data_IF_876543226689
#
_entry.id   IF_876543226689
#
_cell.length_a   1.000
_cell.length_b   1.000
_cell.length_c   1.000
_cell.angle_alpha   90.00
_cell.angle_beta   90.00
_cell.angle_gamma   90.00
#
_symmetry.space_group_name_H-M   'P 1'
#
loop_
_entity.id
_entity.type
_entity.pdbx_description
1 polymer ?
#
# COMPACT_ATOMS: atom_id res chain seq x y z
N UNK A 1 -18.10 21.41 -7.18
CA UNK A 1 -16.67 21.44 -6.80
C UNK A 1 -16.34 22.63 -7.86
N UNK A 2 -15.10 23.01 -7.26
CA UNK A 2 -14.58 23.71 -8.45
C UNK A 2 -13.01 22.80 -8.28
N UNK A 3 -12.31 22.78 -9.66
CA UNK A 3 -10.72 22.42 -9.85
C UNK A 3 -10.16 22.42 -8.55
N UNK A 4 -9.69 23.32 -8.09
CA UNK A 4 -9.25 23.62 -6.92
C UNK A 4 -10.08 23.07 -5.26
N UNK A 5 -11.26 23.16 -5.10
CA UNK A 5 -11.91 22.29 -4.28
C UNK A 5 -11.33 20.40 -4.44
N UNK A 6 -11.29 19.89 -5.73
CA UNK A 6 -10.83 18.79 -5.78
C UNK A 6 -9.55 18.46 -5.60
N UNK A 7 -8.72 19.46 -5.73
CA UNK A 7 -7.40 19.27 -5.47
C UNK A 7 -7.11 19.09 -4.05
N UNK A 8 -7.63 19.89 -3.45
CA UNK A 8 -7.57 20.15 -1.83
C UNK A 8 -8.29 18.83 -1.41
N UNK A 9 -9.02 18.37 -1.68
CA UNK A 9 -9.48 17.25 -1.19
C UNK A 9 -8.86 15.90 -1.46
N UNK A 10 -7.82 15.85 -2.19
CA UNK A 10 -6.95 14.49 -2.84
C UNK A 10 -5.81 14.52 -1.44
N UNK A 11 -6.05 13.02 -0.73
CA UNK A 11 -4.25 12.79 -0.06
C UNK A 11 -3.86 11.59 -1.10
N UNK A 12 -2.49 11.88 -1.26
CA UNK A 12 -1.52 10.84 -1.93
C UNK A 12 -0.63 10.67 -1.07
N UNK A 13 -0.50 9.44 -0.44
CA UNK A 13 0.28 8.92 0.30
C UNK A 13 1.11 7.11 0.14
N UNK A 14 1.97 7.29 0.14
CA UNK A 14 2.95 5.69 0.23
C UNK A 14 3.51 5.59 1.77
N UNK A 15 2.52 4.12 2.14
CA UNK A 15 2.93 3.60 3.18
C UNK A 15 5.16 2.51 2.82
N UNK A 16 5.50 2.76 4.12
CA UNK A 16 7.04 2.51 3.68
C UNK A 16 7.07 1.98 5.14
N UNK A 17 7.97 0.68 5.34
CA UNK A 17 8.14 -0.34 6.39
C UNK A 17 9.21 -1.39 6.34
N UNK A 18 9.89 -1.75 6.82
CA UNK A 18 10.80 -3.02 7.01
C UNK A 18 9.93 -4.03 6.89
N UNK A 19 10.70 -4.75 6.14
CA UNK A 19 9.68 -6.44 6.34
C UNK A 19 8.83 -6.47 7.10
N UNK A 20 7.54 -7.51 7.38
CA UNK A 20 6.63 -8.11 8.28
C UNK A 20 6.58 -6.66 9.77
N UNK A 21 7.25 -5.65 8.92
CA UNK A 21 6.56 -4.11 10.17
C UNK A 21 4.89 -3.86 10.59
N UNK A 22 3.99 -4.49 9.33
CA UNK A 22 2.55 -4.85 9.78
C UNK A 22 2.23 -3.85 8.41
N UNK A 23 2.59 -3.28 7.35
CA UNK A 23 2.01 -2.24 6.43
C UNK A 23 0.66 -2.92 5.88
N UNK A 24 0.78 -4.26 5.18
CA UNK A 24 0.11 -4.90 4.71
C UNK A 24 -1.44 -4.77 5.55
N UNK A 25 -1.17 -5.01 6.92
CA UNK A 25 -2.41 -5.19 7.99
C UNK A 25 -2.85 -3.36 8.12
N UNK A 26 -2.02 -2.24 8.29
CA UNK A 26 -2.46 -0.90 7.87
C UNK A 26 -3.14 -0.63 6.97
N UNK A 27 -3.00 -1.49 5.72
CA UNK A 27 -3.65 -1.17 4.62
C UNK A 27 -4.81 -1.78 4.37
N UNK A 28 -4.81 -2.86 5.14
CA UNK A 28 -6.48 -3.16 4.99
C UNK A 28 -7.20 -2.53 6.08
N UNK A 29 -6.39 -1.76 7.10
CA UNK A 29 -7.29 -1.04 7.81
C UNK A 29 -8.00 0.30 7.70
N UNK A 30 -7.38 0.76 6.56
CA UNK A 30 -7.19 1.85 6.00
C UNK A 30 -8.52 1.54 5.13
N UNK A 31 -8.59 1.02 4.16
CA UNK A 31 -9.73 0.50 3.11
C UNK A 31 -10.67 0.19 3.98
N UNK A 32 -10.90 -0.70 5.30
CA UNK A 32 -11.93 -0.84 6.08
C UNK A 32 -12.63 0.61 6.62
N UNK A 33 -12.00 1.36 7.14
CA UNK A 33 -12.13 2.88 7.40
C UNK A 33 -12.68 3.62 6.06
N UNK A 34 -11.92 3.33 5.19
CA UNK A 34 -13.13 3.76 4.30
C UNK A 34 -14.30 3.36 3.65
N UNK A 35 -14.31 2.52 4.07
CA UNK A 35 -15.75 1.68 3.83
C UNK A 35 -15.76 0.87 2.31
N UNK A 36 -14.64 0.85 2.04
CA UNK A 36 -13.49 -0.41 0.65
C UNK A 36 -13.49 -1.27 0.94
N UNK A 37 -14.84 -2.17 1.68
CA UNK A 37 -14.72 -3.38 2.40
C UNK A 37 -14.62 -4.31 1.31
N UNK A 38 -15.30 -4.12 0.15
CA UNK A 38 -14.30 -5.19 -1.38
C UNK A 38 -13.23 -5.20 -1.47
N UNK A 39 -12.74 -3.77 -1.54
CA UNK A 39 -11.00 -3.76 -1.49
C UNK A 39 -10.06 -4.07 -0.56
N UNK A 40 -10.62 -4.53 1.01
CA UNK A 40 -9.87 -4.65 2.22
C UNK A 40 -10.40 -5.84 2.01
N UNK A 41 -10.86 -6.94 1.68
CA UNK A 41 -11.16 -8.29 1.24
C UNK A 41 -9.98 -9.14 -0.04
N UNK A 42 -9.75 -7.99 -1.01
CA UNK A 42 -9.08 -8.48 -1.89
C UNK A 42 -7.67 -8.33 -1.62
N UNK A 43 -7.22 -7.50 -0.89
CA UNK A 43 -5.73 -7.14 0.29
C UNK A 43 -5.66 -8.50 0.92
N UNK A 44 -6.54 -9.00 1.45
CA UNK A 44 -6.49 -10.29 2.38
C UNK A 44 -6.52 -11.38 2.02
N UNK A 45 -7.42 -11.65 0.19
CA UNK A 45 -7.15 -12.61 -0.17
C UNK A 45 -5.62 -12.57 -0.67
N UNK A 46 -5.26 -11.63 -1.56
CA UNK A 46 -3.98 -11.79 -2.13
C UNK A 46 -3.26 -12.28 -0.96
N UNK A 47 -3.24 -11.61 0.06
CA UNK A 47 -2.32 -12.09 1.06
C UNK A 47 -2.54 -13.42 1.54
N UNK A 48 -3.68 -14.46 1.81
CA UNK A 48 -3.88 -15.80 1.58
C UNK A 48 -3.14 -16.63 0.80
N UNK A 49 -3.52 -15.73 -0.83
CA UNK A 49 -3.08 -16.38 -1.89
C UNK A 49 -1.56 -16.18 -2.00
N UNK A 50 -0.75 -15.39 -1.46
CA UNK A 50 0.82 -15.65 -1.21
C UNK A 50 1.00 -16.54 -0.51
N UNK A 51 0.10 -17.25 0.41
CA UNK A 51 0.33 -18.17 0.90
C UNK A 51 0.49 -19.85 0.52
N UNK A 52 -0.10 -19.57 -0.80
CA UNK A 52 -0.29 -20.58 -1.53
C UNK A 52 -0.16 -20.66 -3.14
N UNK A 53 1.24 -20.71 -3.15
CA UNK A 53 1.79 -21.27 -4.75
C UNK A 53 1.45 -19.99 -5.96
N UNK A 54 2.25 -19.73 -6.44
CA UNK A 54 2.60 -19.26 -8.31
C UNK A 54 3.78 -19.27 -8.45
N UNK A 55 4.93 -20.12 -9.61
CA UNK A 55 6.03 -20.00 -10.21
C UNK A 55 6.86 -18.63 -10.03
N UNK A 56 5.91 -17.60 -10.37
CA UNK A 56 6.07 -15.61 -9.67
C UNK A 56 5.99 -15.49 -8.43
N UNK A 57 5.72 -16.69 -7.55
CA UNK A 57 5.81 -16.14 -5.99
C UNK A 57 6.98 -16.65 -5.74
N UNK A 58 7.50 -17.72 -6.24
CA UNK A 58 8.73 -18.32 -5.99
C UNK A 58 10.20 -17.63 -5.81
N UNK A 59 10.07 -16.91 -7.25
CA UNK A 59 10.65 -15.57 -7.69
C UNK A 59 10.53 -14.37 -6.73
N UNK A 60 9.71 -14.13 -6.44
CA UNK A 60 9.20 -12.66 -4.82
C UNK A 60 10.07 -13.70 -3.85
N UNK A 61 9.69 -14.79 -3.46
CA UNK A 61 10.48 -15.51 -2.28
C UNK A 61 11.43 -15.64 -2.16
N UNK A 62 12.29 -15.95 -3.25
CA UNK A 62 13.60 -16.02 -3.52
C UNK A 62 14.52 -14.87 -3.36
N UNK A 63 14.08 -14.04 -4.19
CA UNK A 63 14.40 -12.39 -4.14
C UNK A 63 14.14 -11.81 -2.59
N UNK A 64 12.91 -12.23 -2.34
CA UNK A 64 12.19 -11.18 -0.88
C UNK A 64 11.97 -9.87 -1.34
N UNK A 65 11.28 -9.94 -2.81
CA UNK A 65 11.03 -9.01 -3.69
C UNK A 65 9.31 -9.22 -3.52
N UNK A 66 8.95 -7.36 -3.45
CA UNK A 66 7.21 -7.45 -3.90
C UNK A 66 6.75 -7.27 -5.10
N UNK A 67 6.69 -7.41 -6.50
CA UNK A 67 6.88 -7.10 -7.90
C UNK A 67 5.88 -6.25 -8.57
N UNK A 68 4.55 -6.33 -7.85
CA UNK A 68 3.69 -4.96 -8.14
C UNK A 68 3.34 -3.96 -7.03
N UNK A 69 3.72 -2.47 -7.62
CA UNK A 69 2.98 -1.89 -6.74
C UNK A 69 1.59 -1.24 -7.05
N UNK A 70 0.65 -1.22 -5.56
CA UNK A 70 -0.94 -1.32 -6.23
C UNK A 70 -1.28 0.03 -5.92
N UNK A 71 -2.17 1.00 -6.65
CA UNK A 71 -2.54 2.17 -5.95
C UNK A 71 -3.71 1.83 -5.78
N UNK A 72 -4.48 2.33 -4.59
CA UNK A 72 -5.73 2.06 -3.90
C UNK A 72 -6.09 3.28 -3.80
N UNK A 73 -7.57 3.44 -3.77
CA UNK A 73 -8.18 4.64 -3.94
C UNK A 73 -9.11 4.70 -3.03
N UNK A 74 -9.34 5.02 -2.01
CA UNK A 74 -10.94 4.96 -0.64
C UNK A 74 -11.42 6.22 -0.46
N UNK A 75 -12.65 6.86 0.04
CA UNK A 75 -12.85 8.31 0.72
C UNK A 75 -13.01 7.65 2.20
N UNK A 76 -12.82 9.01 2.42
CA UNK A 76 -12.27 9.02 4.29
C UNK A 76 -12.54 10.71 4.91
N UNK A 77 -13.46 11.06 5.56
CA UNK A 77 -14.06 12.01 6.33
C UNK A 77 -14.42 12.92 5.23
N UNK A 78 -14.76 12.66 4.01
CA UNK A 78 -14.48 14.15 2.74
C UNK A 78 -13.73 13.84 1.90
N UNK A 79 -12.56 13.62 2.21
CA UNK A 79 -11.24 13.36 1.30
C UNK A 79 -10.77 11.97 0.45
N UNK A 80 -10.12 12.48 -0.35
CA UNK A 80 -10.31 11.40 -1.51
C UNK A 80 -8.69 10.80 -1.05
N UNK A 81 -8.84 9.54 -0.49
CA UNK A 81 -7.16 9.28 -0.52
C UNK A 81 -6.88 7.92 -1.12
N UNK A 82 -5.49 8.32 -1.71
CA UNK A 82 -4.69 7.24 -2.53
C UNK A 82 -3.36 7.05 -1.80
N UNK A 83 -3.40 5.76 -1.70
CA UNK A 83 -2.27 4.89 -1.11
C UNK A 83 -1.89 3.78 -2.04
N UNK A 84 -0.61 4.68 -2.42
CA UNK A 84 0.95 3.88 -3.00
C UNK A 84 1.42 2.72 -2.27
N UNK A 85 1.07 1.25 -2.64
CA UNK A 85 1.65 0.66 -1.68
C UNK A 85 2.83 0.01 -2.15
N UNK A 86 3.88 0.78 -1.47
CA UNK A 86 5.41 0.04 -2.01
C UNK A 86 5.94 -1.71 -1.87
N UNK A 87 6.31 -2.47 -2.69
CA UNK A 87 6.77 -3.54 -2.35
C UNK A 87 7.32 -3.05 -0.93
N UNK A 88 7.02 -4.47 0.25
CA UNK A 88 8.27 -4.60 1.37
C UNK A 88 8.96 -5.41 0.84
N UNK A 89 10.36 -4.86 0.53
CA UNK A 89 11.58 -5.57 0.18
C UNK A 89 12.70 -5.27 1.31
N UNK A 90 13.66 -6.62 1.43
CA UNK A 90 14.81 -6.16 2.80
C UNK A 90 15.26 -5.53 2.50
N UNK A 91 15.29 -4.60 1.20
CA UNK A 91 16.24 -3.08 1.01
C UNK A 91 15.35 -2.06 0.07
N UNK A 92 15.87 -0.95 0.75
CA UNK A 92 14.90 0.02 -0.03
C UNK A 92 15.61 0.25 -1.34
N UNK A 93 14.57 -0.50 -2.34
CA UNK A 93 15.27 -0.05 -3.69
C UNK A 93 14.50 0.78 -4.82
N UNK A 94 15.22 0.82 -5.22
CA UNK A 94 14.81 1.64 -6.74
C UNK A 94 13.48 2.24 -6.58
N UNK A 95 12.70 0.86 -6.97
CA UNK A 95 11.05 0.73 -6.82
C UNK A 95 10.77 1.76 -5.72
N UNK A 96 11.00 1.72 -4.68
CA UNK A 96 10.56 2.57 -3.85
C UNK A 96 10.98 4.00 -3.81
N UNK A 97 12.02 4.23 -3.92
CA UNK A 97 12.30 5.21 -3.91
C UNK A 97 11.41 6.03 -5.48
N UNK A 98 10.91 5.51 -6.86
CA UNK A 98 10.33 5.92 -7.63
C UNK A 98 8.92 6.06 -7.14
N UNK A 99 8.23 4.85 -6.02
CA UNK A 99 6.85 5.32 -5.27
C UNK A 99 7.30 6.69 -4.67
N UNK A 100 7.62 6.97 -3.95
CA UNK A 100 8.39 8.29 -3.10
C UNK A 100 8.31 9.45 -3.98
N UNK A 101 8.90 9.03 -5.56
CA UNK A 101 8.28 10.87 -5.84
C UNK A 101 7.06 10.73 -6.71
N UNK A 102 5.99 9.87 -6.49
CA UNK A 102 4.78 9.91 -7.25
C UNK A 102 3.60 10.58 -5.72
N UNK A 103 4.05 10.49 -4.70
CA UNK A 103 3.24 11.13 -3.45
C UNK A 103 3.63 12.10 -2.66
N UNK A 104 2.60 12.66 -2.23
CA UNK A 104 3.31 13.97 -1.67
C UNK A 104 3.38 14.03 -0.37
N UNK A 105 3.41 12.77 0.34
CA UNK A 105 3.62 12.72 1.76
C UNK A 105 4.07 11.36 1.69
N UNK A 106 4.46 10.42 2.72
CA UNK A 106 5.28 9.04 3.14
C UNK A 106 4.23 8.99 4.53
N UNK A 107 4.08 7.63 4.81
CA UNK A 107 3.79 6.90 6.19
C UNK A 107 4.69 6.25 6.67
N UNK A 108 5.94 5.88 7.67
CA UNK A 108 6.93 5.41 8.07
C UNK A 108 6.05 4.37 9.23
N UNK A 109 5.89 3.21 9.01
CA UNK A 109 5.60 1.90 10.12
C UNK A 109 6.72 1.19 10.52
N UNK A 110 7.22 1.38 12.07
CA UNK A 110 7.76 0.97 12.91
C UNK A 110 7.38 -0.30 13.45
N UNK A 111 8.20 -1.55 13.62
CA UNK A 111 7.50 -2.36 14.83
C UNK A 111 8.13 -1.77 16.10
N UNK A 112 6.97 -1.93 17.27
CA UNK A 112 7.73 -1.74 18.40
C UNK A 112 8.48 -2.83 19.07
N UNK A 113 8.21 -4.06 18.81
CA UNK A 113 8.79 -5.47 19.35
C UNK A 113 10.54 -5.95 19.43
#
# INVERSE_FOLDING_TARGET
MTPAQEIARRRTFAIISHPDAGKTTLTEKFLLYGNAIHLAGSVTARKQQRATTSDWMEIEKQRGISISSTVLQFDYQGYAVNLLDTPGHKDFSEDTYRVLTAVDAAVMVIDGG
#
